data_IF_901572043916
#
_entry.id   IF_901572043916
#
_cell.length_a   1.000
_cell.length_b   1.000
_cell.length_c   1.000
_cell.angle_alpha   90.00
_cell.angle_beta   90.00
_cell.angle_gamma   90.00
#
_symmetry.space_group_name_H-M   'P 1'
#
loop_
_entity.id
_entity.type
_entity.pdbx_description
1 polymer ?
#
# COMPACT_ATOMS: atom_id res chain seq x y z
N UNK A 1 -25.59 -22.61 -8.69
CA UNK A 1 -24.50 -21.31 -8.46
C UNK A 1 -24.20 -21.10 -7.26
N UNK A 2 -22.69 -20.95 -7.05
CA UNK A 2 -22.19 -20.96 -5.74
C UNK A 2 -21.97 -19.49 -5.38
N UNK A 3 -22.90 -18.74 -4.83
CA UNK A 3 -22.58 -17.26 -4.63
C UNK A 3 -21.01 -17.16 -3.93
N UNK A 4 -20.39 -16.70 -4.40
CA UNK A 4 -19.23 -16.86 -4.34
C UNK A 4 -18.72 -15.91 -2.52
N UNK A 5 -18.56 -16.21 -1.40
CA UNK A 5 -18.25 -15.86 -0.65
C UNK A 5 -17.12 -15.28 -1.16
N UNK A 6 -16.76 -13.93 -1.56
CA UNK A 6 -15.75 -13.23 -2.12
C UNK A 6 -15.43 -13.19 0.12
N UNK A 7 -14.61 -13.17 0.48
CA UNK A 7 -14.57 -12.35 1.84
C UNK A 7 -13.93 -10.90 1.54
N UNK A 8 -14.89 -10.18 1.67
CA UNK A 8 -14.66 -9.07 1.41
C UNK A 8 -13.61 -8.23 1.74
N UNK A 9 -13.40 -7.67 0.81
CA UNK A 9 -12.25 -6.53 1.37
C UNK A 9 -13.06 -5.32 2.27
N UNK A 10 -12.76 -5.40 3.46
CA UNK A 10 -13.59 -4.37 3.95
C UNK A 10 -12.81 -2.99 4.83
N UNK A 11 -13.47 -2.08 4.58
CA UNK A 11 -12.53 -0.41 4.82
C UNK A 11 -12.68 -0.90 6.83
N UNK A 12 -11.71 -0.83 7.68
CA UNK A 12 -12.40 -1.27 8.78
C UNK A 12 -12.11 0.54 9.67
N UNK A 13 -11.45 1.16 9.61
CA UNK A 13 -10.91 2.46 9.92
C UNK A 13 -10.55 3.24 9.06
N UNK A 14 -11.02 4.43 8.54
CA UNK A 14 -10.42 5.46 8.39
C UNK A 14 -9.86 6.80 8.74
N UNK A 15 -8.58 7.27 9.03
CA UNK A 15 -8.45 8.93 9.33
C UNK A 15 -7.59 9.63 8.64
N UNK A 16 -6.85 11.04 9.14
CA UNK A 16 -6.58 12.21 8.23
C UNK A 16 -4.84 11.29 7.66
N UNK A 17 -4.30 10.12 8.41
CA UNK A 17 -3.12 9.66 7.88
C UNK A 17 -2.97 8.45 6.84
N UNK A 18 -4.46 7.91 6.93
CA UNK A 18 -4.72 6.58 6.12
C UNK A 18 -5.77 5.93 6.55
N UNK A 19 -5.69 4.97 5.62
CA UNK A 19 -6.90 3.98 6.51
C UNK A 19 -6.69 2.38 6.41
N UNK A 20 -7.18 1.48 7.64
CA UNK A 20 -7.08 -0.07 7.63
C UNK A 20 -8.23 -0.35 6.70
N UNK A 21 -7.38 -1.40 6.25
CA UNK A 21 -8.63 -2.50 4.93
C UNK A 21 -8.40 -3.91 5.79
N UNK A 22 -9.39 -4.14 5.93
CA UNK A 22 -9.29 -5.88 6.72
C UNK A 22 -9.44 -7.07 5.23
N UNK A 23 -8.45 -7.83 5.10
CA UNK A 23 -8.28 -8.69 3.77
C UNK A 23 -8.49 -9.80 4.63
N UNK A 24 -9.37 -10.49 4.24
CA UNK A 24 -9.99 -11.98 5.33
C UNK A 24 -9.58 -11.91 6.63
N UNK A 25 -9.06 -12.81 7.17
CA UNK A 25 -8.56 -12.33 8.65
C UNK A 25 -7.32 -11.47 9.31
N UNK A 26 -7.08 -10.13 8.29
CA UNK A 26 -5.69 -9.60 8.45
C UNK A 26 -5.93 -8.31 7.98
N UNK A 27 -6.00 -7.07 9.05
CA UNK A 27 -5.57 -5.74 9.01
C UNK A 27 -4.58 -5.06 7.96
N UNK A 28 -4.95 -5.05 7.03
CA UNK A 28 -3.23 -3.88 6.25
C UNK A 28 -4.29 -2.29 6.37
N UNK A 29 -2.77 -1.67 6.63
CA UNK A 29 -2.72 0.08 7.20
C UNK A 29 -2.12 0.37 5.96
N UNK A 30 -3.02 1.32 5.35
CA UNK A 30 -3.09 2.16 3.71
C UNK A 30 -2.57 3.31 4.24
N UNK A 31 -1.23 4.39 4.67
CA UNK A 31 -1.10 5.16 4.92
C UNK A 31 -0.99 6.06 3.32
N UNK A 32 -1.89 7.22 3.69
CA UNK A 32 -1.65 8.57 2.55
C UNK A 32 -0.34 8.69 1.98
N UNK A 33 0.24 8.80 3.01
CA UNK A 33 2.07 8.95 2.60
C UNK A 33 2.47 8.62 1.54
N UNK A 34 2.24 7.19 1.60
CA UNK A 34 2.22 6.21 0.59
C UNK A 34 1.78 5.96 -0.59
N UNK A 35 0.07 6.66 -0.24
CA UNK A 35 -0.93 6.34 -1.40
C UNK A 35 -1.53 7.71 -1.33
N UNK A 36 -0.80 8.73 -1.39
CA UNK A 36 -1.67 9.75 -1.96
C UNK A 36 -2.75 10.07 -2.46
N UNK A 37 -3.43 9.40 -3.68
CA UNK A 37 -4.53 9.17 -4.40
C UNK A 37 -5.36 8.74 -2.86
N UNK A 38 -5.52 8.06 -2.37
CA UNK A 38 -6.64 8.25 -1.55
C UNK A 38 -6.92 9.25 -0.29
N UNK A 39 -6.10 10.23 -0.31
CA UNK A 39 -6.30 11.48 0.25
C UNK A 39 -7.58 12.47 -0.05
N UNK A 40 -7.88 12.09 -1.45
CA UNK A 40 -9.31 12.86 -1.90
C UNK A 40 -10.09 11.63 -2.16
N UNK A 41 -9.82 10.50 -1.68
CA UNK A 41 -11.14 9.34 -2.18
C UNK A 41 -12.33 9.59 -1.09
N UNK A 42 -13.54 9.64 -1.44
CA UNK A 42 -14.33 9.62 -0.51
C UNK A 42 -14.94 7.78 0.02
N UNK A 43 -15.46 8.26 1.35
CA UNK A 43 -15.89 6.72 2.17
C UNK A 43 -16.42 6.15 1.07
N UNK A 44 -17.16 5.95 0.29
CA UNK A 44 -17.63 4.99 -0.79
C UNK A 44 -16.80 4.06 -1.57
N UNK A 45 -16.35 5.39 -2.39
CA UNK A 45 -14.86 5.33 -3.06
C UNK A 45 -14.06 4.21 -2.66
N UNK A 46 -13.38 4.37 -0.91
CA UNK A 46 -12.66 3.38 -0.61
C UNK A 46 -13.10 2.66 0.13
N UNK A 47 -14.79 1.89 0.13
CA UNK A 47 -15.08 1.30 0.35
C UNK A 47 -15.77 0.34 -0.89
N UNK A 48 -15.63 0.86 -1.76
CA UNK A 48 -16.19 -0.13 -3.15
C UNK A 48 -14.87 -1.02 -3.64
N UNK A 49 -14.49 -1.88 -3.21
CA UNK A 49 -13.14 -2.71 -3.71
C UNK A 49 -13.63 -3.85 -4.10
N UNK A 50 -12.88 -3.71 -5.24
CA UNK A 50 -12.79 -5.41 -5.98
C UNK A 50 -11.24 -6.11 -5.32
N UNK A 51 -11.84 -7.49 -5.24
CA UNK A 51 -10.64 -8.29 -4.70
C UNK A 51 -10.68 -9.43 -5.97
N UNK A 52 -10.12 -9.22 -7.07
CA UNK A 52 -10.02 -10.29 -7.77
C UNK A 52 -9.19 -11.10 -8.35
N UNK A 53 -8.43 -10.97 -7.14
CA UNK A 53 -7.04 -11.96 -6.77
C UNK A 53 -6.83 -11.70 -5.96
N UNK A 54 -6.15 -12.89 -4.79
CA UNK A 54 -5.99 -12.92 -3.39
C UNK A 54 -4.60 -12.07 -3.17
N UNK A 55 -3.98 -11.32 -4.01
CA UNK A 55 -2.75 -10.52 -4.47
C UNK A 55 -2.68 -9.23 -5.08
N UNK A 56 -4.29 -8.74 -5.14
CA UNK A 56 -4.70 -7.82 -6.23
C UNK A 56 -6.30 -6.94 -6.04
N UNK A 57 -5.78 -6.00 -5.66
CA UNK A 57 -7.06 -4.94 -4.90
C UNK A 57 -7.48 -3.91 -5.76
N UNK A 58 -8.53 -3.76 -5.99
CA UNK A 58 -8.56 -2.67 -7.35
C UNK A 58 -10.13 -2.47 -7.18
N UNK A 59 -9.80 -1.06 -6.99
CA UNK A 59 -11.12 0.19 -6.59
C UNK A 59 -11.47 0.71 -7.74
N UNK A 60 -12.48 0.33 -8.18
CA UNK A 60 -13.07 0.58 -9.97
C UNK A 60 -13.87 2.36 -9.77
N UNK A 61 -13.92 3.29 -8.88
CA UNK A 61 -14.26 4.22 -8.49
C UNK A 61 -13.35 5.05 -8.60
N UNK A 62 -12.05 4.73 -8.16
CA UNK A 62 -11.31 5.47 -8.45
C UNK A 62 -9.76 5.17 -9.33
N UNK A 63 -9.87 4.62 -10.50
CA UNK A 63 -9.40 3.61 -11.18
C UNK A 63 -7.90 2.97 -10.95
N UNK A 64 -7.74 2.77 -9.47
CA UNK A 64 -6.62 2.39 -8.83
C UNK A 64 -6.70 1.00 -8.66
N UNK A 65 -5.37 0.40 -8.66
CA UNK A 65 -4.77 -0.94 -8.97
C UNK A 65 -3.94 -0.75 -7.44
N UNK A 66 -4.44 -1.34 -6.56
CA UNK A 66 -2.78 -1.97 -5.64
C UNK A 66 -2.70 -3.52 -5.30
N UNK A 67 -1.41 -4.12 -5.00
CA UNK A 67 -0.70 -4.93 -5.23
C UNK A 67 -0.93 -5.56 -3.26
N UNK A 68 -1.34 -6.22 -2.67
CA UNK A 68 -1.16 -7.10 -1.65
C UNK A 68 0.15 -6.85 -1.03
N UNK A 69 0.89 -7.72 -1.56
CA UNK A 69 2.62 -7.40 -1.46
C UNK A 69 3.02 -5.72 -0.94
N UNK A 70 2.26 -4.93 -2.14
CA UNK A 70 3.23 -3.06 -2.23
C UNK A 70 2.38 -2.83 -0.54
N UNK A 71 1.45 -3.32 0.07
CA UNK A 71 0.76 -2.72 0.92
C UNK A 71 1.59 -4.00 2.34
N UNK A 72 2.40 -5.09 2.14
CA UNK A 72 2.70 -5.34 2.91
C UNK A 72 3.96 -5.32 3.05
N UNK A 73 4.71 -4.80 2.20
CA UNK A 73 6.33 -4.63 1.70
C UNK A 73 6.24 -3.06 1.41
N UNK A 74 5.69 -1.91 1.68
CA UNK A 74 6.00 -0.43 0.86
C UNK A 74 7.42 -0.30 0.30
N UNK A 75 8.38 -0.73 1.24
CA UNK A 75 10.12 -0.54 0.62
C UNK A 75 10.09 -1.35 -0.46
N UNK A 76 9.68 -2.31 -1.06
CA UNK A 76 9.93 -2.77 -2.01
C UNK A 76 9.23 -2.11 -3.09
N UNK A 77 8.29 -1.66 -3.12
CA UNK A 77 7.33 -1.15 -4.59
C UNK A 77 7.19 0.47 -3.55
N UNK A 78 8.54 1.62 -4.23
CA UNK A 78 8.24 2.82 -3.90
C UNK A 78 7.58 3.27 -5.21
N UNK A 79 6.06 3.86 -4.46
CA UNK A 79 5.22 4.13 -5.79
C UNK A 79 4.95 5.48 -5.83
N UNK A 80 6.47 5.95 -5.60
CA UNK A 80 6.68 7.77 -5.89
C UNK A 80 8.18 7.54 -6.49
N UNK A 81 7.97 8.05 -7.91
CA UNK A 81 8.57 8.11 -8.79
C UNK A 81 9.12 9.74 -8.76
N UNK A 82 9.95 9.85 -7.39
CA UNK A 82 10.06 11.36 -6.98
C UNK A 82 11.41 11.13 -6.24
N UNK A 83 12.88 10.82 -6.55
CA UNK A 83 14.29 10.59 -5.87
C UNK A 83 13.86 11.20 -4.40
N UNK A 84 13.80 9.98 -3.45
CA UNK A 84 15.49 9.75 -2.49
C UNK A 84 14.70 8.80 -1.50
N UNK A 85 15.85 7.46 -2.22
CA UNK A 85 16.49 6.88 -1.50
C UNK A 85 17.75 7.59 -1.37
N UNK A 86 17.24 8.09 0.00
CA UNK A 86 18.62 8.94 0.88
C UNK A 86 19.22 7.30 1.15
N UNK A 87 20.43 6.38 0.37
CA UNK A 87 20.59 5.66 1.37
C UNK A 87 21.57 6.30 2.24
N UNK A 88 21.28 5.74 3.70
CA UNK A 88 22.36 6.22 4.37
C UNK A 88 23.87 6.37 3.94
N UNK A 89 24.31 7.10 4.10
CA UNK A 89 25.73 7.43 3.22
C UNK A 89 26.61 6.28 4.78
N UNK A 90 27.24 5.22 4.23
CA UNK A 90 28.10 4.20 4.55
C UNK A 90 29.03 5.31 4.94
N UNK A 91 29.60 5.31 5.91
CA UNK A 91 30.54 5.88 6.58
C UNK A 91 32.23 5.33 5.64
N UNK A 92 33.14 6.12 4.80
CA UNK A 92 33.98 5.46 4.24
C UNK A 92 34.93 5.41 5.15
N UNK A 93 35.33 4.05 5.53
CA UNK A 93 36.48 3.64 6.14
C UNK A 93 37.68 4.01 5.27
N UNK A 94 38.06 4.84 5.59
CA UNK A 94 39.65 4.77 5.08
C UNK A 94 40.18 4.06 4.52
N UNK A 95 40.98 3.73 3.39
CA UNK A 95 42.03 3.02 2.98
C UNK A 95 43.22 3.40 3.29
N UNK A 96 43.46 2.20 4.63
CA UNK A 96 44.54 2.11 4.82
C UNK A 96 45.84 1.91 3.90
N UNK A 97 46.67 2.93 3.15
CA UNK A 97 47.81 3.34 2.38
C UNK A 97 48.69 2.94 3.73
N UNK A 98 49.65 2.21 2.98
CA UNK A 98 51.31 1.29 3.10
C UNK A 98 52.39 2.11 4.05
N UNK A 99 53.11 1.68 4.75
CA UNK A 99 54.24 1.38 3.85
C UNK A 99 54.63 0.05 3.11
#
# INVERSE_FOLDING_TARGET
MPGTNISAAEVTHVSVHGFWLLLGDEELLLPFAEFPWFRQATIEQLTTIEWPSPDHLYWPLLDVDLSVASIRHPENFPLVSGASANPAPQPDAPQAARP
#
